data_IF_428431054887
#
_entry.id   IF_428431054887
#
_cell.length_a   1.000
_cell.length_b   1.000
_cell.length_c   1.000
_cell.angle_alpha   90.00
_cell.angle_beta   90.00
_cell.angle_gamma   90.00
#
_symmetry.space_group_name_H-M   'P 1'
#
loop_
_entity.id
_entity.type
_entity.pdbx_description
1 polymer ?
#
# COMPACT_ATOMS: atom_id res chain seq x y z
N UNK A 1 32.29 -42.24 -57.32
CA UNK A 1 31.37 -42.55 -56.96
C UNK A 1 30.21 -43.78 -57.52
N UNK A 2 30.32 -44.96 -57.15
CA UNK A 2 29.55 -46.09 -57.84
C UNK A 2 27.81 -45.67 -57.68
N UNK A 3 27.05 -46.12 -58.69
CA UNK A 3 25.64 -46.22 -58.29
C UNK A 3 25.08 -46.68 -56.95
N UNK A 4 25.86 -47.87 -56.22
CA UNK A 4 25.27 -48.16 -54.89
C UNK A 4 25.73 -47.38 -53.76
N UNK A 5 27.13 -46.44 -54.07
CA UNK A 5 27.58 -45.83 -52.54
C UNK A 5 26.71 -44.45 -52.88
N UNK A 6 25.88 -44.25 -54.33
CA UNK A 6 25.29 -42.96 -54.20
C UNK A 6 23.94 -43.06 -53.38
N UNK A 7 23.56 -44.56 -53.74
CA UNK A 7 21.86 -45.43 -53.08
C UNK A 7 22.01 -44.65 -51.69
N UNK A 8 23.56 -45.94 -50.87
CA UNK A 8 23.69 -45.76 -49.76
C UNK A 8 23.28 -44.30 -49.01
N UNK A 9 24.11 -43.09 -49.16
CA UNK A 9 24.48 -42.21 -48.47
C UNK A 9 22.98 -41.35 -48.58
N UNK A 10 22.49 -41.28 -50.03
CA UNK A 10 20.81 -41.06 -50.05
C UNK A 10 20.38 -41.50 -48.32
N UNK A 11 19.88 -42.94 -48.36
CA UNK A 11 19.13 -43.72 -47.64
C UNK A 11 19.89 -43.40 -45.97
N UNK A 12 21.01 -43.20 -46.14
CA UNK A 12 21.46 -42.65 -44.43
C UNK A 12 20.74 -41.68 -44.36
N UNK A 13 20.96 -40.01 -45.53
CA UNK A 13 20.67 -38.76 -45.11
C UNK A 13 19.08 -39.00 -44.86
N UNK A 14 18.00 -39.95 -45.78
CA UNK A 14 17.16 -40.06 -45.45
C UNK A 14 16.37 -40.55 -44.10
N UNK A 15 17.56 -41.27 -43.20
CA UNK A 15 17.23 -42.37 -42.39
C UNK A 15 17.23 -40.88 -41.21
N UNK A 16 18.77 -40.08 -41.42
CA UNK A 16 18.90 -39.14 -40.39
C UNK A 16 17.81 -38.11 -40.26
N UNK A 17 17.22 -37.76 -41.71
CA UNK A 17 16.32 -36.88 -41.68
C UNK A 17 15.28 -37.06 -40.85
N UNK A 18 14.35 -38.36 -40.88
CA UNK A 18 13.21 -39.09 -40.56
C UNK A 18 13.74 -39.49 -39.20
N UNK A 19 14.78 -39.48 -38.58
CA UNK A 19 15.40 -39.80 -36.93
C UNK A 19 14.94 -38.12 -36.65
N UNK A 20 15.37 -37.40 -36.69
CA UNK A 20 15.28 -35.66 -36.78
C UNK A 20 14.14 -35.44 -36.49
N UNK A 21 13.35 -35.49 -37.64
CA UNK A 21 11.56 -35.49 -37.72
C UNK A 21 11.04 -35.45 -36.50
N UNK A 22 11.51 -37.09 -36.02
CA UNK A 22 10.59 -37.60 -35.12
C UNK A 22 10.93 -37.19 -33.79
N UNK A 23 12.48 -37.67 -33.55
CA UNK A 23 12.96 -36.61 -32.32
C UNK A 23 12.19 -35.22 -31.66
N UNK A 24 11.89 -34.54 -32.89
CA UNK A 24 11.22 -32.47 -33.23
C UNK A 24 10.14 -32.97 -32.20
N UNK A 25 9.11 -34.15 -33.12
CA UNK A 25 7.65 -34.18 -33.09
C UNK A 25 7.66 -34.79 -31.52
N UNK A 26 8.39 -35.66 -31.15
CA UNK A 26 8.17 -36.05 -29.86
C UNK A 26 8.65 -34.74 -28.44
N UNK A 27 9.19 -33.82 -28.85
CA UNK A 27 9.75 -33.02 -28.08
C UNK A 27 8.72 -32.01 -28.22
N UNK A 28 7.73 -31.56 -29.56
CA UNK A 28 7.19 -30.64 -29.49
C UNK A 28 5.33 -31.03 -29.03
N UNK A 29 5.61 -32.26 -28.57
CA UNK A 29 4.54 -33.00 -27.84
C UNK A 29 5.19 -33.35 -26.80
N UNK A 30 5.90 -32.90 -26.05
CA UNK A 30 6.33 -33.03 -24.75
C UNK A 30 6.30 -34.37 -24.33
N UNK A 31 6.85 -35.32 -25.06
CA UNK A 31 6.91 -36.88 -24.35
C UNK A 31 8.62 -36.72 -23.19
N UNK A 32 9.58 -35.47 -23.84
CA UNK A 32 10.61 -35.55 -22.99
C UNK A 32 10.50 -34.85 -21.66
N UNK A 33 9.17 -33.85 -21.28
CA UNK A 33 9.32 -32.82 -20.60
C UNK A 33 9.42 -33.83 -18.72
N UNK A 34 8.18 -35.51 -18.87
CA UNK A 34 8.69 -35.52 -18.03
C UNK A 34 10.01 -36.09 -17.17
N UNK A 35 10.86 -36.34 -18.31
CA UNK A 35 12.16 -36.82 -17.59
C UNK A 35 12.79 -35.70 -17.53
N UNK A 36 13.31 -34.11 -18.63
CA UNK A 36 13.29 -32.75 -17.88
C UNK A 36 13.10 -33.04 -16.29
N UNK A 37 11.83 -32.67 -15.65
CA UNK A 37 11.25 -32.26 -14.46
C UNK A 37 12.08 -33.38 -13.57
N UNK A 38 12.29 -35.01 -13.51
CA UNK A 38 13.16 -35.82 -13.02
C UNK A 38 14.30 -35.68 -12.76
N UNK A 39 15.08 -35.46 -14.15
CA UNK A 39 16.67 -35.00 -14.31
C UNK A 39 16.60 -32.82 -13.76
N UNK A 40 15.88 -32.62 -13.80
CA UNK A 40 15.65 -31.37 -12.61
C UNK A 40 15.51 -31.32 -11.75
N UNK A 41 14.53 -32.41 -10.75
CA UNK A 41 14.22 -32.34 -9.60
C UNK A 41 15.93 -33.25 -8.75
N UNK A 42 16.75 -33.99 -9.78
CA UNK A 42 17.47 -34.58 -9.63
C UNK A 42 18.67 -33.53 -8.92
N UNK A 43 18.47 -32.62 -10.05
CA UNK A 43 19.65 -31.52 -9.93
C UNK A 43 19.21 -30.27 -9.19
N UNK A 44 18.38 -30.12 -8.60
CA UNK A 44 18.24 -29.33 -7.33
C UNK A 44 17.95 -30.36 -6.16
N UNK A 45 18.25 -31.67 -6.10
CA UNK A 45 18.49 -32.42 -4.73
C UNK A 45 20.30 -32.46 -4.35
N UNK A 46 20.62 -32.79 -5.57
CA UNK A 46 21.78 -33.10 -5.54
C UNK A 46 23.19 -32.12 -6.25
N UNK A 47 22.68 -31.31 -6.46
CA UNK A 47 23.72 -29.98 -7.00
C UNK A 47 23.48 -28.78 -6.11
N UNK A 48 22.55 -28.65 -5.50
CA UNK A 48 22.38 -27.74 -4.93
C UNK A 48 23.25 -27.29 -3.55
N UNK A 49 24.60 -27.76 -3.63
CA UNK A 49 25.51 -27.19 -2.56
C UNK A 49 26.29 -26.43 -2.71
N UNK A 50 25.74 -25.16 -3.27
CA UNK A 50 26.36 -23.87 -2.52
C UNK A 50 27.02 -23.75 -1.75
N UNK A 51 27.86 -23.69 -1.00
CA UNK A 51 27.92 -23.74 0.69
C UNK A 51 27.68 -22.21 1.10
N UNK A 52 26.88 -22.66 2.10
CA UNK A 52 26.18 -21.23 2.28
C UNK A 52 27.54 -20.40 3.35
N UNK A 53 27.71 -19.23 3.00
CA UNK A 53 28.46 -18.64 3.43
C UNK A 53 28.21 -18.14 4.66
N UNK A 54 28.94 -18.55 6.19
CA UNK A 54 28.77 -18.33 7.40
C UNK A 54 28.20 -17.26 7.99
N UNK A 55 28.40 -15.68 7.42
CA UNK A 55 28.20 -14.90 7.92
C UNK A 55 27.11 -14.60 7.04
N UNK A 56 26.21 -15.04 6.34
CA UNK A 56 24.83 -15.17 5.55
C UNK A 56 24.15 -15.66 6.39
N UNK A 57 23.04 -14.76 7.02
CA UNK A 57 22.19 -15.17 7.43
C UNK A 57 20.97 -14.99 6.53
N UNK A 58 20.02 -15.71 6.04
CA UNK A 58 18.54 -16.21 5.57
C UNK A 58 17.69 -15.84 6.46
N UNK A 59 16.42 -14.88 6.61
CA UNK A 59 15.31 -14.51 7.15
C UNK A 59 14.38 -14.65 6.25
N UNK A 60 13.58 -15.79 6.34
CA UNK A 60 12.71 -16.35 5.43
C UNK A 60 10.99 -16.08 5.62
N UNK A 61 10.12 -15.92 5.41
CA UNK A 61 8.73 -16.30 5.78
C UNK A 61 8.36 -17.63 5.04
N UNK A 62 8.45 -18.64 6.03
CA UNK A 62 7.88 -20.21 5.19
C UNK A 62 6.64 -20.08 6.23
N UNK A 63 5.99 -21.58 5.86
CA UNK A 63 4.41 -21.94 6.34
C UNK A 63 4.86 -21.47 8.01
N UNK A 64 5.84 -22.27 8.27
CA UNK A 64 5.83 -22.06 10.10
C UNK A 64 5.82 -20.93 10.70
N UNK A 65 6.48 -20.17 9.82
CA UNK A 65 6.39 -18.41 10.12
C UNK A 65 4.75 -18.09 10.48
N UNK A 66 4.20 -18.43 9.03
CA UNK A 66 2.93 -17.76 9.09
C UNK A 66 1.53 -18.54 9.53
N UNK A 67 2.25 -19.52 9.91
CA UNK A 67 1.39 -20.41 11.46
C UNK A 67 1.11 -19.51 12.74
N UNK A 68 2.60 -19.03 12.64
CA UNK A 68 2.83 -18.57 14.41
C UNK A 68 2.65 -16.70 14.47
N UNK A 69 3.19 -16.05 13.21
CA UNK A 69 3.04 -14.56 13.26
C UNK A 69 1.23 -14.06 12.59
N UNK A 70 0.71 -15.24 11.68
CA UNK A 70 -0.56 -14.86 10.59
C UNK A 70 -0.48 -14.86 9.37
N UNK A 71 -1.69 -14.43 8.59
CA UNK A 71 -1.43 -14.22 7.54
C UNK A 71 -0.58 -13.48 6.85
N UNK A 72 -0.13 -13.58 5.69
CA UNK A 72 0.58 -12.42 4.68
C UNK A 72 -0.45 -11.66 4.22
N UNK A 73 -0.31 -10.54 3.86
CA UNK A 73 1.21 -9.71 4.21
C UNK A 73 0.68 -9.22 5.91
N UNK A 74 2.18 -9.29 6.57
CA UNK A 74 2.15 -8.93 8.02
C UNK A 74 2.11 -7.21 7.62
N UNK A 75 1.48 -6.43 8.48
CA UNK A 75 2.09 -4.97 9.16
C UNK A 75 3.13 -4.50 8.93
N UNK A 76 3.53 -3.60 8.17
CA UNK A 76 5.13 -2.95 8.73
C UNK A 76 5.97 -2.63 9.94
N UNK A 77 4.74 -2.45 10.80
CA UNK A 77 5.17 -2.68 12.24
C UNK A 77 5.38 -3.91 12.74
N UNK A 78 5.47 -4.71 12.02
CA UNK A 78 5.44 -6.24 12.60
C UNK A 78 6.80 -6.62 11.83
N UNK A 79 7.13 -6.28 10.45
CA UNK A 79 8.23 -5.81 9.45
C UNK A 79 9.64 -4.81 10.04
N UNK A 80 9.09 -4.22 10.98
CA UNK A 80 10.18 -3.22 11.22
C UNK A 80 11.16 -4.42 12.36
N UNK A 81 11.17 -5.21 13.56
CA UNK A 81 12.03 -5.56 13.94
C UNK A 81 12.17 -6.59 13.12
N UNK A 82 12.01 -7.26 12.08
CA UNK A 82 12.55 -8.09 11.49
C UNK A 82 14.38 -7.18 10.07
N UNK A 83 14.45 -6.27 10.54
CA UNK A 83 15.44 -4.99 10.00
C UNK A 83 16.18 -4.99 11.62
N UNK A 84 15.47 -4.39 12.27
CA UNK A 84 16.06 -3.69 13.81
C UNK A 84 16.98 -4.80 14.47
N UNK A 85 16.28 -5.90 14.46
CA UNK A 85 17.21 -6.96 15.27
C UNK A 85 18.43 -7.41 14.83
N UNK A 86 18.63 -7.85 13.20
CA UNK A 86 19.70 -7.98 12.53
C UNK A 86 20.91 -6.98 12.73
N UNK A 87 20.21 -5.58 12.79
CA UNK A 87 20.98 -4.14 13.35
C UNK A 87 21.87 -4.09 14.07
N UNK A 88 20.58 -4.28 15.06
CA UNK A 88 21.23 -4.15 16.75
C UNK A 88 22.46 -5.73 17.36
N UNK A 89 22.04 -6.71 16.76
CA UNK A 89 23.19 -7.68 16.73
C UNK A 89 24.71 -7.61 15.52
N UNK A 90 24.41 -6.33 14.89
CA UNK A 90 25.59 -5.95 14.35
C UNK A 90 26.12 -6.39 12.86
N UNK A 91 24.47 -6.93 11.73
CA UNK A 91 24.78 -7.04 10.52
C UNK A 91 24.84 -5.89 9.83
N UNK A 92 26.18 -6.22 9.23
CA UNK A 92 26.73 -5.19 8.19
C UNK A 92 26.13 -4.35 7.06
N UNK A 93 25.34 -5.75 6.73
CA UNK A 93 24.02 -5.15 5.26
C UNK A 93 22.81 -5.76 5.41
N UNK A 94 21.71 -5.40 5.41
CA UNK A 94 20.48 -5.92 5.37
C UNK A 94 19.88 -5.92 3.63
N UNK A 95 19.87 -6.82 3.31
CA UNK A 95 18.87 -6.79 1.71
C UNK A 95 17.81 -7.22 2.07
N UNK A 96 16.75 -6.41 1.85
CA UNK A 96 14.93 -6.93 2.22
C UNK A 96 14.45 -6.95 0.74
N UNK A 97 14.15 -8.37 0.18
CA UNK A 97 13.45 -8.43 -0.91
C UNK A 97 11.58 -8.46 -1.07
N UNK A 98 11.44 -7.62 -0.59
CA UNK A 98 9.77 -7.23 0.17
C UNK A 98 9.69 -5.52 -0.92
N UNK A 99 8.72 -5.79 -1.42
CA UNK A 99 8.58 -4.36 -2.47
C UNK A 99 7.23 -3.77 -1.55
N UNK A 100 6.86 -2.12 -1.14
CA UNK A 100 6.55 -1.57 -0.10
C UNK A 100 5.91 -0.37 -2.14
N UNK A 101 4.90 -0.53 -2.31
CA UNK A 101 4.24 0.22 -3.26
C UNK A 101 3.41 1.11 -2.81
N UNK A 102 2.02 0.85 -1.73
CA UNK A 102 1.39 1.79 -1.43
C UNK A 102 1.77 2.43 -0.01
N UNK A 103 0.99 3.25 0.60
CA UNK A 103 1.27 4.09 2.29
C UNK A 103 0.55 3.01 2.95
N UNK A 104 1.03 2.59 3.87
CA UNK A 104 0.04 1.97 4.59
C UNK A 104 -0.81 2.34 6.08
N UNK A 105 -1.91 2.40 6.13
CA UNK A 105 -2.91 3.33 7.66
C UNK A 105 -2.16 2.55 8.46
N UNK A 106 -2.63 3.63 9.80
CA UNK A 106 -2.05 3.38 11.39
C UNK A 106 -3.37 2.26 11.81
N UNK A 107 -2.73 1.50 12.70
CA UNK A 107 -3.34 0.35 12.84
C UNK A 107 -3.27 0.35 14.53
N UNK A 108 -4.41 0.28 15.34
CA UNK A 108 -4.31 -0.11 16.90
C UNK A 108 -3.43 -1.51 17.03
N UNK A 109 -3.12 -1.28 18.10
CA UNK A 109 -2.46 -2.81 18.58
C UNK A 109 -3.94 -2.94 19.85
N UNK A 110 -4.11 -4.35 19.65
CA UNK A 110 -4.56 -4.80 21.08
C UNK A 110 -3.44 -5.27 21.78
N UNK A 111 -3.65 -5.37 22.85
CA UNK A 111 -2.40 -5.75 23.92
C UNK A 111 -2.51 -7.35 23.48
N UNK A 112 -1.32 -8.53 23.22
CA UNK A 112 -1.34 -9.62 23.52
C UNK A 112 -1.21 -10.00 24.93
N UNK A 113 -2.20 -11.63 25.17
CA UNK A 113 -2.06 -11.85 26.01
C UNK A 113 -0.97 -12.01 27.44
N UNK A 114 0.46 -11.94 26.72
CA UNK A 114 1.71 -11.73 27.72
C UNK A 114 1.41 -10.01 28.15
N UNK A 115 1.08 -9.24 28.14
CA UNK A 115 1.15 -7.89 28.44
C UNK A 115 0.05 -7.80 29.68
N UNK A 116 -0.60 -8.51 29.99
CA UNK A 116 -2.32 -8.64 30.94
C UNK A 116 -1.94 -9.01 32.01
N UNK A 117 -0.47 -9.04 32.53
CA UNK A 117 -0.24 -9.22 33.57
C UNK A 117 -0.50 -8.83 34.99
N UNK A 118 -1.29 -7.44 34.64
CA UNK A 118 -1.48 -6.48 35.66
C UNK A 118 -2.88 -6.29 35.54
N UNK A 119 -3.71 -7.19 36.48
CA UNK A 119 -5.11 -6.73 36.68
C UNK A 119 -6.14 -6.13 35.48
N UNK A 120 -6.76 -7.29 34.69
CA UNK A 120 -7.32 -7.07 33.49
C UNK A 120 -8.58 -5.87 33.59
N UNK A 121 -8.79 -5.31 34.36
CA UNK A 121 -9.66 -4.31 34.64
C UNK A 121 -8.75 -3.01 35.13
N UNK A 122 -7.62 -2.90 34.88
CA UNK A 122 -6.78 -1.66 35.47
C UNK A 122 -6.20 -1.40 34.02
N UNK A 123 -6.76 -1.39 32.32
CA UNK A 123 -6.45 -0.45 31.59
C UNK A 123 -7.03 0.47 31.28
N UNK A 124 -6.05 1.52 31.59
CA UNK A 124 -6.77 3.07 31.34
C UNK A 124 -6.85 3.63 29.96
N UNK A 125 -7.69 4.38 29.88
CA UNK A 125 -8.12 4.86 28.15
C UNK A 125 -7.03 5.05 27.30
N UNK A 126 -5.85 4.94 28.23
CA UNK A 126 -4.69 4.94 26.92
C UNK A 126 -3.70 3.68 26.65
N UNK A 127 -4.46 2.47 26.91
CA UNK A 127 -3.78 1.14 26.78
C UNK A 127 -3.76 0.62 25.30
N UNK A 128 -4.78 1.26 24.71
CA UNK A 128 -4.70 0.61 23.06
C UNK A 128 -3.42 1.91 22.37
N UNK A 129 -2.47 0.51 22.31
CA UNK A 129 -0.70 1.66 21.39
C UNK A 129 -1.68 1.59 19.96
N UNK A 130 -0.93 2.50 19.71
CA UNK A 130 -1.32 2.71 17.79
C UNK A 130 0.11 2.52 17.52
N UNK A 131 0.00 1.25 16.86
CA UNK A 131 1.34 1.09 15.46
C UNK A 131 0.81 2.44 14.73
N UNK A 132 2.12 2.55 14.06
CA UNK A 132 2.25 3.50 13.21
C UNK A 132 3.47 2.53 11.82
N UNK A 133 2.96 2.44 11.00
CA UNK A 133 3.49 0.82 10.37
C UNK A 133 4.63 1.63 9.93
N UNK A 134 3.93 2.34 9.19
CA UNK A 134 5.31 3.31 7.78
C UNK A 134 6.24 3.50 8.51
N UNK A 135 6.02 4.71 9.58
CA UNK A 135 6.96 5.44 10.73
C UNK A 135 7.69 4.68 11.50
N UNK A 136 7.26 3.59 11.77
CA UNK A 136 8.27 2.50 12.65
C UNK A 136 9.01 1.61 11.60
N UNK A 137 8.76 1.22 10.38
CA UNK A 137 9.70 0.51 9.14
C UNK A 137 11.16 2.12 9.16
N UNK A 138 10.28 2.71 8.71
CA UNK A 138 11.21 3.82 8.16
C UNK A 138 12.67 4.15 9.07
N UNK A 139 12.05 4.27 10.66
CA UNK A 139 12.64 4.30 11.92
C UNK A 139 13.84 3.01 12.16
N UNK A 140 13.34 1.75 11.28
CA UNK A 140 14.26 0.70 11.52
C UNK A 140 15.20 1.28 10.48
N UNK A 141 15.04 1.14 9.32
CA UNK A 141 15.66 1.53 8.28
C UNK A 141 16.73 2.62 8.39
N UNK A 142 16.20 3.87 8.71
CA UNK A 142 17.03 4.85 8.96
C UNK A 142 18.08 4.65 10.53
N UNK A 143 17.06 3.98 11.45
CA UNK A 143 18.74 3.53 11.92
C UNK A 143 19.56 2.33 12.02
N UNK A 144 19.30 1.71 11.44
CA UNK A 144 20.31 0.52 10.67
C UNK A 144 21.21 1.17 9.74
N UNK A 145 20.94 2.48 8.74
CA UNK A 145 22.21 2.32 7.91
C UNK A 145 22.50 2.28 7.58
N UNK A 146 22.21 0.74 6.51
CA UNK A 146 22.66 -0.24 5.91
C UNK A 146 21.70 -1.53 5.48
N UNK A 147 20.45 -0.67 5.03
CA UNK A 147 19.69 -1.50 4.21
C UNK A 147 19.31 -1.15 2.82
N UNK A 148 19.31 -2.40 2.38
CA UNK A 148 18.85 -2.35 0.57
C UNK A 148 17.64 -2.54 0.01
N UNK A 149 17.13 -2.05 -0.58
CA UNK A 149 15.72 -2.66 -0.97
C UNK A 149 15.89 -3.07 -2.56
N UNK A 150 14.91 -4.35 -2.63
CA UNK A 150 14.84 -5.03 -4.18
C UNK A 150 14.76 -3.70 -5.25
N UNK A 151 13.99 -3.13 -4.75
CA UNK A 151 13.46 -1.53 -5.71
C UNK A 151 14.23 -0.56 -5.44
N UNK A 152 15.52 0.20 -6.22
CA UNK A 152 15.25 2.00 -6.03
C UNK A 152 14.10 2.37 -6.60
N UNK A 153 13.33 3.06 -4.90
CA UNK A 153 12.72 4.20 -5.71
C UNK A 153 13.84 5.07 -5.95
N UNK A 154 14.20 5.71 -6.80
CA UNK A 154 15.05 7.58 -6.69
C UNK A 154 14.13 8.31 -6.32
N UNK A 155 14.23 8.53 -4.84
CA UNK A 155 13.82 10.17 -4.68
C UNK A 155 14.44 10.85 -5.37
N UNK A 156 13.67 11.83 -6.06
CA UNK A 156 13.61 12.75 -6.86
C UNK A 156 13.65 13.58 -6.10
N UNK A 157 15.13 14.09 -5.43
CA UNK A 157 14.91 14.47 -4.59
C UNK A 157 14.94 16.01 -4.70
N UNK A 158 13.32 16.79 -4.60
CA UNK A 158 13.09 18.08 -4.81
C UNK A 158 13.94 18.86 -4.40
N UNK A 159 14.45 18.71 -3.11
CA UNK A 159 15.29 19.61 -2.14
C UNK A 159 16.90 20.10 -2.40
N UNK A 160 17.27 18.53 -3.63
CA UNK A 160 18.49 18.44 -3.67
C UNK A 160 18.22 19.28 -5.53
N UNK A 161 17.42 19.60 -6.09
CA UNK A 161 17.60 19.27 -7.50
C UNK A 161 18.09 20.58 -8.12
N UNK A 162 18.85 21.17 -8.81
CA UNK A 162 19.32 22.34 -9.57
C UNK A 162 17.94 23.19 -9.62
N UNK A 163 17.30 22.91 -9.86
CA UNK A 163 15.55 24.01 -10.26
C UNK A 163 15.11 24.05 -8.73
N UNK A 164 14.96 23.63 -8.23
CA UNK A 164 14.97 23.87 -6.73
C UNK A 164 16.07 24.89 -5.67
N UNK A 165 17.12 24.30 -5.91
CA UNK A 165 18.09 25.41 -5.62
C UNK A 165 17.92 27.16 -6.44
N UNK A 166 17.22 26.72 -7.26
CA UNK A 166 17.35 28.18 -8.32
C UNK A 166 16.23 29.42 -7.72
N UNK A 167 15.38 28.15 -7.21
CA UNK A 167 13.80 28.63 -6.13
C UNK A 167 14.42 29.43 -5.10
N UNK A 168 15.23 28.63 -4.30
CA UNK A 168 15.93 29.25 -3.11
C UNK A 168 16.84 30.39 -2.87
N UNK A 169 17.66 30.37 -4.51
CA UNK A 169 18.58 31.54 -4.76
C UNK A 169 17.81 33.11 -5.19
N UNK A 170 16.67 32.99 -5.79
CA UNK A 170 15.52 33.57 -6.59
C UNK A 170 14.65 34.17 -4.84
N UNK A 171 14.24 33.47 -3.68
CA UNK A 171 13.43 34.15 -2.40
C UNK A 171 14.62 34.64 -1.84
N UNK A 172 16.04 34.57 -1.97
CA UNK A 172 16.93 35.04 -1.01
C UNK A 172 17.50 36.33 -1.92
N UNK A 173 17.13 36.64 -2.61
CA UNK A 173 17.53 38.11 -3.89
C UNK A 173 16.15 38.84 -3.77
N UNK A 174 14.96 38.13 -3.18
CA UNK A 174 14.15 38.70 -3.42
C UNK A 174 13.09 39.03 -4.99
N UNK A 175 13.42 37.97 -6.01
CA UNK A 175 12.78 38.46 -7.03
C UNK A 175 11.62 37.37 -6.94
N UNK A 176 10.35 37.62 -6.98
CA UNK A 176 9.19 37.23 -7.23
C UNK A 176 9.10 36.42 -8.49
N UNK A 177 9.13 37.49 -9.40
CA UNK A 177 9.03 36.78 -10.82
C UNK A 177 10.11 35.46 -11.44
N UNK A 178 11.19 35.29 -10.81
CA UNK A 178 12.12 34.41 -11.34
C UNK A 178 11.77 33.06 -10.17
N UNK A 179 11.18 33.30 -9.11
CA UNK A 179 10.54 32.30 -8.25
C UNK A 179 9.54 31.30 -8.67
N UNK A 180 8.51 31.80 -9.27
CA UNK A 180 7.61 31.55 -10.20
C UNK A 180 8.09 30.97 -11.65
N UNK A 181 9.09 31.13 -12.06
CA UNK A 181 9.33 30.53 -13.40
C UNK A 181 9.79 29.47 -13.28
N UNK A 182 10.92 29.47 -12.08
CA UNK A 182 11.70 28.03 -11.73
C UNK A 182 10.64 27.21 -10.91
N UNK A 183 9.55 27.44 -10.52
CA UNK A 183 8.39 27.06 -9.76
C UNK A 183 7.47 26.26 -11.08
N UNK A 184 7.30 26.92 -11.73
CA UNK A 184 6.85 26.19 -13.15
C UNK A 184 8.02 25.57 -14.09
N UNK A 185 9.43 25.42 -14.41
CA UNK A 185 9.94 24.74 -14.64
C UNK A 185 9.88 23.17 -14.03
N UNK A 186 10.48 23.36 -12.38
CA UNK A 186 10.47 22.67 -11.94
C UNK A 186 9.08 21.44 -11.75
N UNK A 187 7.48 22.06 -11.92
CA UNK A 187 6.21 21.17 -12.61
C UNK A 187 6.66 20.57 -13.09
N UNK A 188 7.18 21.64 -14.41
CA UNK A 188 7.00 21.09 -15.85
C UNK A 188 8.08 19.59 -15.76
N UNK A 189 9.47 19.60 -15.67
CA UNK A 189 9.94 18.52 -14.93
C UNK A 189 9.50 17.12 -14.84
N UNK A 190 8.63 17.12 -14.20
CA UNK A 190 7.77 16.43 -13.31
C UNK A 190 6.30 15.95 -14.09
N UNK A 191 6.02 15.03 -15.11
CA UNK A 191 5.23 14.86 -15.43
C UNK A 191 4.09 13.92 -14.40
N UNK A 192 4.72 13.29 -13.42
CA UNK A 192 4.03 12.30 -12.30
C UNK A 192 3.99 12.82 -10.84
N UNK A 193 4.10 14.13 -10.47
CA UNK A 193 3.57 14.90 -9.51
C UNK A 193 1.78 14.88 -9.03
N UNK A 194 1.86 13.41 -8.13
CA UNK A 194 -0.01 12.98 -7.60
C UNK A 194 -0.94 13.87 -8.92
N UNK A 195 -1.37 13.36 -9.62
CA UNK A 195 -2.51 14.42 -10.30
C UNK A 195 -3.54 13.54 -9.80
N UNK A 196 -4.42 13.90 -8.93
CA UNK A 196 -5.87 13.46 -8.91
C UNK A 196 -6.83 13.81 -9.80
N UNK A 197 -7.19 12.55 -10.94
CA UNK A 197 -7.50 12.54 -12.27
C UNK A 197 -6.42 13.42 -13.27
N UNK A 198 -6.87 14.63 -13.49
CA UNK A 198 -6.28 15.39 -14.66
C UNK A 198 -5.96 16.74 -13.68
N UNK A 199 -6.02 16.58 -12.83
CA UNK A 199 -5.87 18.27 -11.94
C UNK A 199 -4.17 17.85 -11.64
N UNK A 200 -3.24 18.76 -11.48
CA UNK A 200 -1.81 19.05 -10.76
C UNK A 200 -2.17 19.32 -9.42
N UNK A 201 -0.71 18.81 -8.25
CA UNK A 201 -1.10 19.04 -7.16
C UNK A 201 -1.89 20.43 -6.25
N UNK A 202 -1.27 21.64 -6.69
CA UNK A 202 -1.87 22.76 -6.30
C UNK A 202 -3.20 23.01 -6.69
N UNK A 203 -3.73 22.34 -7.67
CA UNK A 203 -5.60 23.00 -7.68
C UNK A 203 -5.78 21.87 -7.44
N UNK A 204 -5.79 20.72 -6.84
CA UNK A 204 -6.27 19.54 -6.63
C UNK A 204 -6.57 19.96 -4.92
N UNK A 205 -5.05 20.61 -4.36
CA UNK A 205 -5.27 20.97 -2.86
C UNK A 205 -6.09 22.27 -2.86
N UNK A 206 -6.23 23.21 -3.86
CA UNK A 206 -7.07 24.47 -3.79
C UNK A 206 -8.61 23.88 -3.54
N UNK A 207 -9.04 23.14 -4.73
CA UNK A 207 -10.41 22.30 -5.21
C UNK A 207 -10.47 21.82 -3.54
N UNK A 208 -9.29 21.26 -2.96
CA UNK A 208 -10.23 20.08 -1.63
C UNK A 208 -10.53 21.30 -0.53
N UNK A 209 -9.62 22.23 -0.66
CA UNK A 209 -9.74 23.46 0.19
C UNK A 209 -11.22 23.70 0.12
N UNK A 210 -11.28 24.08 -1.10
CA UNK A 210 -12.44 24.95 -1.30
C UNK A 210 -14.21 24.24 -1.01
N UNK A 211 -13.74 22.86 -0.81
CA UNK A 211 -14.70 22.09 -0.67
C UNK A 211 -14.98 21.25 0.56
N UNK A 212 -13.43 21.47 1.49
CA UNK A 212 -13.61 21.73 2.94
C UNK A 212 -14.56 22.69 3.53
N UNK A 213 -14.11 23.60 2.64
CA UNK A 213 -15.47 25.41 3.66
C UNK A 213 -16.77 24.63 2.62
N UNK A 214 -16.81 24.40 1.44
CA UNK A 214 -18.35 24.08 1.05
C UNK A 214 -18.29 22.76 0.46
N UNK A 215 -18.98 22.15 1.04
CA UNK A 215 -19.05 20.57 -0.08
C UNK A 215 -19.87 20.24 -1.00
N UNK A 216 -21.01 21.64 -0.85
CA UNK A 216 -22.03 21.73 -1.56
C UNK A 216 -22.08 22.00 -2.99
N UNK A 217 -20.37 23.49 -3.53
CA UNK A 217 -20.56 24.27 -4.15
C UNK A 217 -20.63 22.92 -5.48
N UNK A 218 -21.62 23.50 -6.72
CA UNK A 218 -21.03 22.68 -7.92
C UNK A 218 -19.47 22.89 -8.54
N UNK A 219 -19.49 21.95 -9.98
CA UNK A 219 -18.19 21.96 -10.53
C UNK A 219 -17.95 23.24 -10.96
N UNK A 220 -19.14 23.89 -11.82
CA UNK A 220 -18.73 25.07 -12.26
C UNK A 220 -18.72 26.31 -11.49
N UNK A 221 -19.55 26.13 -10.08
CA UNK A 221 -18.68 27.45 -8.91
C UNK A 221 -17.56 27.28 -8.61
N UNK A 222 -16.85 25.72 -8.48
CA UNK A 222 -15.82 25.69 -7.87
C UNK A 222 -14.23 26.26 -9.25
N UNK A 223 -14.39 25.67 -10.74
CA UNK A 223 -14.09 26.85 -11.72
C UNK A 223 -13.70 28.23 -11.83
N UNK A 224 -15.24 28.62 -11.35
CA UNK A 224 -15.54 30.52 -11.47
C UNK A 224 -14.23 30.96 -10.04
N UNK A 225 -14.23 30.35 -8.69
CA UNK A 225 -13.19 30.28 -7.69
C UNK A 225 -12.13 30.36 -7.99
N UNK A 226 -11.92 29.32 -8.51
CA UNK A 226 -10.16 28.74 -8.89
C UNK A 226 -9.82 29.63 -10.21
N UNK A 227 -10.95 30.25 -10.83
CA UNK A 227 -10.25 30.97 -12.33
C UNK A 227 -9.81 29.73 -13.28
N UNK A 228 -10.15 28.86 -12.93
CA UNK A 228 -10.11 27.52 -14.07
C UNK A 228 -11.55 27.97 -15.37
N UNK A 229 -11.10 28.07 -16.85
CA UNK A 229 -11.56 28.23 -17.74
C UNK A 229 -12.34 27.35 -18.10
N UNK A 230 -11.78 26.03 -18.28
CA UNK A 230 -11.97 24.59 -18.73
C UNK A 230 -12.48 23.77 -17.72
N UNK A 231 -13.53 23.98 -17.23
CA UNK A 231 -14.18 23.22 -16.50
C UNK A 231 -13.65 21.45 -16.43
N UNK A 232 -13.62 20.71 -17.90
CA UNK A 232 -13.77 19.42 -17.64
C UNK A 232 -12.49 19.54 -17.47
N UNK A 233 -11.17 19.65 -17.43
CA UNK A 233 -10.31 19.22 -16.58
C UNK A 233 -10.60 19.53 -14.79
N UNK A 234 -11.30 19.90 -14.50
CA UNK A 234 -12.06 19.66 -13.01
C UNK A 234 -12.63 18.36 -12.73
N UNK A 235 -13.38 17.77 -14.31
CA UNK A 235 -14.58 16.67 -13.60
C UNK A 235 -14.26 15.51 -13.30
N UNK A 236 -12.70 15.46 -13.25
CA UNK A 236 -11.79 13.94 -13.24
C UNK A 236 -11.28 13.91 -11.28
N UNK A 237 -11.00 15.25 -11.00
CA UNK A 237 -10.41 15.38 -9.83
C UNK A 237 -11.64 15.88 -9.35
N UNK A 238 -12.71 16.17 -9.31
CA UNK A 238 -13.84 16.72 -8.32
C UNK A 238 -14.58 15.69 -7.44
N UNK A 239 -15.12 14.55 -7.82
CA UNK A 239 -15.53 13.53 -7.31
C UNK A 239 -14.56 12.93 -5.73
N UNK A 240 -12.96 13.31 -6.65
CA UNK A 240 -12.26 12.46 -5.20
C UNK A 240 -11.97 13.77 -3.91
N UNK A 241 -12.02 14.66 -4.62
CA UNK A 241 -11.45 15.89 -3.74
C UNK A 241 -12.77 16.75 -2.89
N UNK A 242 -13.54 15.88 -3.34
CA UNK A 242 -15.19 15.93 -2.36
C UNK A 242 -14.96 15.34 -1.64
N UNK A 243 -15.00 13.91 -1.98
CA UNK A 243 -15.02 12.82 -1.28
C UNK A 243 -14.06 12.80 0.37
N UNK A 244 -12.54 13.47 -0.50
CA UNK A 244 -11.51 13.99 0.63
C UNK A 244 -12.03 14.84 1.63
N UNK A 245 -12.44 15.72 1.17
CA UNK A 245 -13.13 17.10 1.86
C UNK A 245 -14.52 16.91 2.80
N UNK A 246 -15.00 15.76 2.81
CA UNK A 246 -16.15 15.16 3.52
C UNK A 246 -15.45 14.26 4.62
N UNK A 247 -14.87 13.63 3.82
CA UNK A 247 -14.32 12.68 4.91
C UNK A 247 -13.28 13.45 6.32
N UNK A 248 -13.00 14.65 6.08
CA UNK A 248 -11.90 15.67 6.76
C UNK A 248 -13.36 16.06 7.73
N UNK A 249 -13.96 16.69 7.42
CA UNK A 249 -15.37 17.33 7.77
C UNK A 249 -16.17 16.14 8.92
N UNK A 250 -16.86 15.37 8.70
CA UNK A 250 -16.55 13.84 9.02
C UNK A 250 -15.75 13.76 10.51
N UNK A 251 -15.06 13.34 10.23
CA UNK A 251 -13.65 13.11 11.12
C UNK A 251 -13.71 14.10 12.35
N UNK A 252 -13.49 15.46 12.18
CA UNK A 252 -13.63 16.62 12.90
C UNK A 252 -14.82 16.38 13.64
N UNK A 253 -16.14 16.54 13.08
CA UNK A 253 -17.26 16.31 13.57
C UNK A 253 -17.52 15.14 15.07
N UNK A 254 -17.12 13.98 14.70
CA UNK A 254 -17.15 12.99 15.54
C UNK A 254 -16.10 13.08 16.77
N UNK A 255 -14.85 14.01 16.31
CA UNK A 255 -14.03 14.32 17.24
C UNK A 255 -14.19 15.29 18.17
N UNK A 256 -14.92 16.04 18.10
CA UNK A 256 -15.19 16.91 18.46
C UNK A 256 -16.41 16.73 19.74
N UNK A 257 -17.05 15.37 19.52
CA UNK A 257 -18.25 15.26 20.41
C UNK A 257 -18.31 13.74 20.15
N UNK A 258 -17.36 12.95 21.47
CA UNK A 258 -17.82 11.48 21.50
C UNK A 258 -18.46 10.32 21.70
N UNK A 259 -19.74 11.56 22.02
CA UNK A 259 -21.19 10.64 22.18
C UNK A 259 -21.90 10.50 20.97
N UNK A 260 -21.45 11.32 19.65
CA UNK A 260 -21.89 11.09 18.26
C UNK A 260 -22.11 10.13 18.31
N UNK A 261 -20.91 9.25 18.14
CA UNK A 261 -20.94 7.53 18.22
C UNK A 261 -21.62 7.17 18.56
N UNK A 262 -22.92 7.41 19.62
CA UNK A 262 -24.04 6.33 20.45
C UNK A 262 -25.26 6.44 19.48
N UNK A 263 -24.94 7.36 18.21
CA UNK A 263 -26.49 7.32 17.16
C UNK A 263 -26.34 6.38 16.41
N UNK A 264 -27.68 5.51 16.21
CA UNK A 264 -27.86 5.02 15.26
C UNK A 264 -27.18 5.41 13.85
N UNK A 265 -27.17 4.49 12.55
CA UNK A 265 -26.08 4.82 11.74
C UNK A 265 -27.01 5.74 10.60
N UNK A 266 -28.60 5.64 10.93
CA UNK A 266 -29.11 6.68 10.06
C UNK A 266 -29.04 8.13 10.63
N UNK A 267 -29.52 7.71 12.27
CA UNK A 267 -29.39 9.30 12.54
C UNK A 267 -28.04 10.05 12.75
N UNK A 268 -26.84 9.26 12.62
CA UNK A 268 -25.59 10.12 12.97
C UNK A 268 -25.79 10.60 11.21
N UNK A 269 -26.24 9.82 10.01
CA UNK A 269 -26.03 10.21 8.95
C UNK A 269 -26.77 11.48 8.46
N UNK A 270 -28.21 11.51 9.41
CA UNK A 270 -28.90 12.79 9.38
C UNK A 270 -29.08 13.75 9.69
N UNK A 271 -27.87 13.76 11.05
CA UNK A 271 -27.28 14.78 11.67
C UNK A 271 -25.77 15.52 11.70
N UNK A 272 -24.88 14.55 10.85
CA UNK A 272 -24.01 15.12 10.20
C UNK A 272 -23.86 15.47 9.11
N UNK A 273 -24.99 14.81 7.86
CA UNK A 273 -25.08 15.70 6.92
C UNK A 273 -25.67 16.95 7.35
N UNK A 274 -26.78 17.33 7.51
CA UNK A 274 -27.22 18.79 8.52
C UNK A 274 -26.09 19.67 8.74
N UNK A 275 -25.35 18.92 9.66
CA UNK A 275 -24.75 19.88 10.59
C UNK A 275 -23.45 20.20 9.33
N UNK A 276 -22.81 19.07 8.52
CA UNK A 276 -21.85 19.64 7.52
C UNK A 276 -22.42 20.53 6.30
N UNK A 277 -23.49 19.92 5.81
CA UNK A 277 -24.05 20.83 4.60
C UNK A 277 -24.79 22.04 4.84
N UNK A 278 -25.77 21.72 5.81
CA UNK A 278 -27.03 22.72 6.29
C UNK A 278 -27.89 22.35 4.95
N UNK A 279 -28.18 21.44 5.19
CA UNK A 279 -29.04 20.73 4.53
C UNK A 279 -30.22 19.54 5.14
N UNK A 280 -31.02 19.84 5.16
CA UNK A 280 -31.81 18.84 5.73
C UNK A 280 -31.92 17.23 4.62
N UNK A 281 -31.85 16.12 5.38
CA UNK A 281 -32.39 14.85 4.12
C UNK A 281 -33.81 14.51 3.68
N UNK A 282 -34.50 15.63 4.40
CA UNK A 282 -36.26 15.02 4.01
C UNK A 282 -36.33 15.54 2.59
N UNK A 283 -35.58 16.47 1.77
CA UNK A 283 -35.79 16.95 0.82
C UNK A 283 -34.72 16.77 -0.03
N UNK A 284 -34.08 14.99 0.38
CA UNK A 284 -33.28 14.51 -1.01
C UNK A 284 -33.85 13.23 -1.33
N UNK A 285 -34.49 13.53 -2.82
CA UNK A 285 -34.91 12.53 -3.81
C UNK A 285 -33.64 12.24 -4.50
N UNK A 286 -32.73 11.37 -4.23
CA UNK A 286 -32.32 10.06 -5.04
C UNK A 286 -30.68 9.94 -4.77
N UNK A 287 -30.52 8.98 -4.10
CA UNK A 287 -28.90 9.09 -3.71
C UNK A 287 -28.04 8.94 -4.27
N UNK A 288 -28.28 8.46 -5.78
CA UNK A 288 -27.28 7.83 -7.16
C UNK A 288 -25.88 9.20 -7.19
N UNK A 289 -26.21 10.42 -7.52
CA UNK A 289 -25.19 11.35 -8.16
C UNK A 289 -25.66 13.04 -7.20
N UNK A 290 -24.50 12.93 -6.83
CA UNK A 290 -24.06 14.51 -6.01
C UNK A 290 -23.28 14.18 -4.68
N UNK A 291 -23.43 15.26 -3.67
CA UNK A 291 -23.05 15.79 -2.19
C UNK A 291 -23.50 14.36 -1.61
N UNK A 292 -24.39 13.72 -1.86
CA UNK A 292 -25.73 12.92 -0.86
C UNK A 292 -24.80 11.59 -1.13
N UNK A 293 -24.24 10.95 -1.93
CA UNK A 293 -23.59 9.81 -2.64
C UNK A 293 -22.58 9.81 -1.86
N UNK A 294 -21.41 11.07 -2.29
CA UNK A 294 -20.25 11.32 -1.63
C UNK A 294 -20.18 10.98 -0.01
N UNK A 295 -20.74 11.24 0.32
CA UNK A 295 -21.30 11.56 2.09
C UNK A 295 -21.55 10.53 2.63
N UNK A 296 -22.50 9.67 1.64
CA UNK A 296 -22.94 8.52 2.07
C UNK A 296 -21.33 7.55 2.20
N UNK A 297 -20.62 7.65 1.39
CA UNK A 297 -19.52 6.85 1.23
C UNK A 297 -18.70 7.23 1.95
N UNK A 298 -18.17 8.57 2.79
CA UNK A 298 -17.57 9.11 3.37
C UNK A 298 -17.82 8.75 4.88
N UNK A 299 -19.03 8.48 5.12
CA UNK A 299 -19.87 8.76 6.50
C UNK A 299 -19.59 6.73 6.72
N UNK A 300 -19.76 5.95 5.16
CA UNK A 300 -19.75 4.39 5.59
C UNK A 300 -18.14 4.58 5.67
N UNK A 301 -17.17 4.96 5.70
CA UNK A 301 -15.83 4.80 5.69
C UNK A 301 -15.44 4.69 6.76
N UNK A 302 -15.89 6.27 7.91
CA UNK A 302 -15.60 6.73 9.19
C UNK A 302 -16.68 5.85 9.97
N UNK A 303 -17.88 5.53 9.58
CA UNK A 303 -18.04 4.08 10.42
C UNK A 303 -17.87 2.97 10.67
N UNK A 304 -17.24 2.29 9.34
CA UNK A 304 -16.42 1.17 9.15
C UNK A 304 -15.18 1.36 10.13
N UNK A 305 -14.33 2.02 9.85
CA UNK A 305 -13.65 2.90 10.29
C UNK A 305 -13.55 2.46 12.26
N UNK A 306 -14.55 2.86 12.84
CA UNK A 306 -15.18 2.35 14.13
C UNK A 306 -15.61 1.20 14.20
N UNK A 307 -16.62 0.62 13.33
CA UNK A 307 -17.34 -0.67 13.76
C UNK A 307 -16.44 -1.58 14.06
N UNK A 308 -15.19 -2.02 12.91
CA UNK A 308 -13.26 -2.57 12.87
C UNK A 308 -12.75 -1.96 14.19
N UNK A 309 -13.01 -1.14 14.69
CA UNK A 309 -12.35 -0.58 16.29
C UNK A 309 -13.51 -0.81 17.58
N UNK A 310 -14.20 -0.84 17.31
CA UNK A 310 -15.35 -1.24 18.26
C UNK A 310 -15.37 -2.61 18.97
N UNK A 311 -14.82 -3.41 20.41
CA UNK A 311 -15.58 -4.67 20.73
C UNK A 311 -16.59 -5.32 20.32
N UNK A 312 -16.69 -6.34 20.04
CA UNK A 312 -17.75 -7.49 19.63
C UNK A 312 -17.93 -8.15 21.51
N UNK A 313 -19.66 -8.24 21.08
CA UNK A 313 -19.99 -8.56 22.57
C UNK A 313 -19.13 -10.28 23.16
N UNK A 314 -19.25 -10.64 24.94
CA UNK A 314 -18.48 -11.60 25.33
C UNK A 314 -19.59 -12.58 25.48
N UNK A 315 -19.11 -13.22 24.29
CA UNK A 315 -19.54 -15.14 24.89
C UNK A 315 -18.90 -16.04 25.82
N UNK A 316 -19.70 -16.83 26.31
CA UNK A 316 -19.21 -17.01 27.43
C UNK A 316 -18.14 -17.87 27.78
N UNK A 317 -17.16 -18.42 28.67
CA UNK A 317 -15.70 -18.86 28.78
C UNK A 317 -16.23 -20.18 28.41
N UNK A 318 -15.05 -21.19 27.93
CA UNK A 318 -14.67 -22.12 27.95
C UNK A 318 -14.65 -23.50 28.02
N UNK A 319 -15.61 -25.00 28.50
CA UNK A 319 -15.28 -25.82 29.12
C UNK A 319 -13.89 -26.13 29.86
N UNK A 320 -13.85 -26.94 31.00
CA UNK A 320 -12.58 -27.42 31.59
C UNK A 320 -11.96 -28.26 31.30
N UNK A 321 -11.82 -28.73 29.71
CA UNK A 321 -11.06 -29.89 29.55
C UNK A 321 -10.07 -29.26 28.65
N UNK A 322 -9.19 -28.05 28.69
CA UNK A 322 -8.36 -27.84 27.94
C UNK A 322 -7.11 -28.63 29.02
N UNK A 323 -5.80 -28.88 27.93
CA UNK A 323 -4.99 -29.88 28.68
C UNK A 323 -3.77 -29.02 29.32
N UNK A 324 -3.42 -29.96 30.07
CA UNK A 324 -2.22 -28.95 30.87
C UNK A 324 -0.34 -28.70 29.81
N UNK A 325 -0.12 -27.68 30.09
CA UNK A 325 1.06 -27.21 29.96
C UNK A 325 2.51 -28.20 29.73
N UNK A 326 3.20 -28.26 28.54
CA UNK A 326 3.92 -29.72 28.75
C UNK A 326 5.51 -28.40 28.91
N UNK A 327 6.14 -29.46 29.95
CA UNK A 327 7.38 -28.83 30.45
C UNK A 327 8.32 -29.28 29.94
N UNK A 328 9.85 -28.86 29.06
CA UNK A 328 10.71 -29.00 28.93
C UNK A 328 11.04 -29.92 27.14
#
# INVERSE_FOLDING_TARGET
MSKRQRRARRHACLIGLAATIAACGLYAAGWFDRLEWITLDWRYTYASSIPQHPDIVLIDIDDASLEQVGRWPWPRDLQAPLIAIPAELGARRILVDITYVDAEPLRSLVPADSDLISDPLSLGPDALSVALPDYELRAAIESSGAVYLAFHHPPSDVLRSEAFGRIIDALASGDDPAVRRAADELAAERPDAATIGSLGALDAARLTALLVDDPTLSLSDCAQRLGIHEVDRLGGAYSDCRSLALLRRLRAWFAEQPQRWRLKPHEAFAAAYEAITGRSIETVTGLKAGVEGAFALALREVLSDRATTARPLVADPPPEWAAPAIDA
#
